data_IF_277732478913
#
_entry.id   IF_277732478913
#
_cell.length_a   1.000
_cell.length_b   1.000
_cell.length_c   1.000
_cell.angle_alpha   90.00
_cell.angle_beta   90.00
_cell.angle_gamma   90.00
#
_symmetry.space_group_name_H-M   'P 1'
#
loop_
_entity.id
_entity.type
_entity.pdbx_description
1 polymer ?
#
# COMPACT_ATOMS: atom_id res chain seq x y z
N UNK A 1 27.88 -8.90 -15.06
CA UNK A 1 27.10 -10.02 -14.10
C UNK A 1 26.65 -8.66 -13.26
N UNK A 2 25.48 -8.24 -12.87
CA UNK A 2 24.36 -7.31 -12.29
C UNK A 2 24.57 -8.07 -10.62
N UNK A 3 24.78 -6.83 -10.07
CA UNK A 3 24.47 -7.49 -8.18
C UNK A 3 22.87 -7.63 -8.07
N UNK A 4 21.97 -8.46 -7.99
CA UNK A 4 20.50 -8.24 -8.08
C UNK A 4 20.44 -7.54 -6.89
N UNK A 5 20.86 -7.64 -5.67
CA UNK A 5 20.89 -7.23 -4.43
C UNK A 5 20.89 -5.94 -4.44
N UNK A 6 21.80 -5.71 -4.99
CA UNK A 6 22.19 -3.80 -4.94
C UNK A 6 20.83 -3.19 -6.15
N UNK A 7 20.49 -3.68 -6.42
CA UNK A 7 19.84 -3.54 -7.43
C UNK A 7 18.23 -3.63 -7.26
N UNK A 8 17.65 -4.63 -6.50
CA UNK A 8 16.73 -4.80 -5.61
C UNK A 8 16.82 -3.75 -4.36
N UNK A 9 17.66 -3.08 -3.17
CA UNK A 9 17.62 -2.02 -2.73
C UNK A 9 17.57 -0.73 -2.98
N UNK A 10 18.45 -0.43 -3.99
CA UNK A 10 18.17 1.09 -5.03
C UNK A 10 16.71 0.67 -5.29
N UNK A 11 16.45 -0.36 -5.89
CA UNK A 11 14.32 -0.23 -6.42
C UNK A 11 13.75 0.02 -5.13
N UNK A 12 14.07 -0.61 -3.83
CA UNK A 12 13.24 -0.56 -2.55
C UNK A 12 12.96 0.47 -2.11
N UNK A 13 14.56 1.22 -2.27
CA UNK A 13 14.70 2.44 -1.27
C UNK A 13 13.64 3.92 -2.16
N UNK A 14 13.98 3.84 -3.50
CA UNK A 14 13.01 4.64 -4.67
C UNK A 14 11.39 4.27 -4.15
N UNK A 15 11.24 3.43 -4.36
CA UNK A 15 10.02 2.64 -4.27
C UNK A 15 8.89 3.52 -2.80
N UNK A 16 10.02 3.11 -1.37
CA UNK A 16 9.52 3.66 -0.33
C UNK A 16 9.31 5.23 -0.80
N UNK A 17 10.82 5.92 -1.54
CA UNK A 17 10.67 7.78 -1.26
C UNK A 17 9.62 7.70 -1.87
N UNK A 18 8.96 7.51 -3.28
CA UNK A 18 7.77 7.88 -4.27
C UNK A 18 6.58 7.77 -3.35
N UNK A 19 6.26 6.34 -2.59
CA UNK A 19 5.46 6.34 -1.93
C UNK A 19 5.19 7.45 -0.60
N UNK A 20 6.40 7.59 0.04
CA UNK A 20 6.34 9.08 1.44
C UNK A 20 6.69 9.93 0.79
N UNK A 21 6.30 10.69 -0.72
CA UNK A 21 6.19 11.67 -1.56
C UNK A 21 4.57 12.07 -1.26
N UNK A 22 3.97 10.76 -2.01
CA UNK A 22 2.05 10.82 -2.04
C UNK A 22 1.82 10.72 -0.67
N UNK A 23 1.99 10.64 0.57
CA UNK A 23 1.45 10.75 1.88
C UNK A 23 1.96 11.97 2.58
N UNK A 24 2.34 13.27 1.57
CA UNK A 24 2.26 14.58 2.17
C UNK A 24 3.26 14.81 3.07
N UNK A 25 2.54 14.89 4.67
CA UNK A 25 3.15 15.17 5.42
C UNK A 25 4.61 13.84 6.20
N UNK A 26 4.31 13.21 5.72
CA UNK A 26 5.06 12.08 5.91
C UNK A 26 6.43 11.68 4.66
N UNK A 27 6.44 12.76 4.41
CA UNK A 27 7.61 12.98 3.09
C UNK A 27 9.29 12.65 3.80
N UNK A 28 9.54 12.91 4.82
CA UNK A 28 10.55 13.68 5.62
C UNK A 28 11.19 12.03 6.92
N UNK A 29 9.70 11.11 6.50
CA UNK A 29 10.29 9.68 6.78
C UNK A 29 11.45 8.84 6.18
N UNK A 30 11.75 8.22 6.57
CA UNK A 30 13.53 7.07 6.30
C UNK A 30 12.55 5.55 5.72
N UNK A 31 12.75 4.90 5.02
CA UNK A 31 12.09 3.56 4.70
C UNK A 31 11.50 2.73 5.38
N UNK A 32 12.28 2.35 6.71
CA UNK A 32 11.79 1.40 7.42
C UNK A 32 10.42 2.23 8.15
N UNK A 33 10.82 3.27 8.58
CA UNK A 33 9.38 4.12 9.27
C UNK A 33 8.75 3.93 8.35
N UNK A 34 8.60 4.43 7.01
CA UNK A 34 7.05 3.91 6.00
C UNK A 34 6.78 2.87 6.11
N UNK A 35 7.79 1.66 6.14
CA UNK A 35 7.25 0.31 6.12
C UNK A 35 6.31 0.07 7.43
N UNK A 36 6.98 0.13 8.79
CA UNK A 36 6.58 0.12 9.82
C UNK A 36 5.16 0.74 10.01
N UNK A 37 5.22 1.56 9.44
CA UNK A 37 3.77 2.99 9.25
C UNK A 37 2.50 2.32 8.79
N UNK A 38 3.00 2.21 7.11
CA UNK A 38 2.14 2.07 5.97
C UNK A 38 1.95 1.02 5.32
N UNK A 39 2.93 0.09 5.15
CA UNK A 39 3.01 -1.38 4.77
C UNK A 39 2.58 -2.29 5.48
N UNK A 40 3.53 -2.59 6.49
CA UNK A 40 3.11 -3.68 7.46
C UNK A 40 1.94 -3.60 8.19
N UNK A 41 1.17 -3.64 7.79
CA UNK A 41 -0.73 -4.19 8.61
C UNK A 41 -1.09 -5.08 7.80
N UNK A 42 -1.53 -5.41 9.26
CA UNK A 42 -2.45 -6.78 9.04
C UNK A 42 -3.87 -6.23 8.37
N UNK A 43 -4.61 -7.09 8.06
CA UNK A 43 -5.84 -7.09 7.28
C UNK A 43 -6.43 -8.24 6.95
N UNK A 44 -7.87 -8.06 6.37
CA UNK A 44 -8.75 -9.15 6.43
C UNK A 44 -9.17 -9.03 4.56
N UNK A 45 -8.84 -10.03 3.49
CA UNK A 45 -8.91 -10.00 2.33
C UNK A 45 -10.36 -10.78 2.24
N UNK A 46 -10.79 -10.45 1.09
CA UNK A 46 -12.53 -10.86 0.37
C UNK A 46 -12.41 -10.79 -0.51
N UNK A 47 -12.92 -11.99 -1.45
CA UNK A 47 -12.59 -11.76 -2.76
C UNK A 47 -14.06 -12.00 -3.24
N UNK A 48 -14.79 -10.82 -4.07
CA UNK A 48 -16.16 -10.89 -4.58
C UNK A 48 -15.94 -11.38 -5.98
N UNK A 49 -17.36 -11.69 -6.67
CA UNK A 49 -17.14 -11.78 -8.06
C UNK A 49 -16.83 -10.74 -8.52
N UNK A 50 -17.12 -9.40 -8.09
CA UNK A 50 -16.12 -8.06 -9.11
C UNK A 50 -15.61 -7.31 -8.35
N UNK A 51 -14.89 -8.20 -7.07
CA UNK A 51 -14.32 -6.82 -6.20
C UNK A 51 -13.11 -7.92 -5.49
N UNK A 52 -12.41 -7.18 -5.26
CA UNK A 52 -11.04 -8.11 -4.29
C UNK A 52 -11.30 -6.41 -3.08
N UNK A 53 -11.59 -6.82 -1.65
CA UNK A 53 -11.60 -5.68 -0.74
C UNK A 53 -10.50 -6.16 0.10
N UNK A 54 -9.36 -5.49 0.55
CA UNK A 54 -8.93 -5.20 1.35
C UNK A 54 -9.12 -4.64 2.70
N UNK A 55 -9.63 -5.26 3.80
CA UNK A 55 -9.68 -4.30 5.19
C UNK A 55 -8.53 -4.26 5.89
N UNK A 56 -7.71 -2.98 6.14
CA UNK A 56 -6.69 -2.82 6.49
C UNK A 56 -7.35 -2.73 8.20
N UNK A 57 -6.38 -3.62 9.33
CA UNK A 57 -6.51 -3.18 10.58
C UNK A 57 -6.28 -1.49 10.67
N UNK A 58 -6.79 -1.02 12.07
CA UNK A 58 -6.82 0.00 12.18
C UNK A 58 -5.65 0.32 12.79
N UNK A 59 -5.34 1.64 12.47
CA UNK A 59 -3.54 2.46 12.79
C UNK A 59 -4.12 3.40 13.04
N UNK A 60 -2.79 4.67 13.62
CA UNK A 60 -2.79 5.87 13.63
C UNK A 60 -2.87 6.54 12.12
N UNK A 61 -2.00 6.93 10.97
CA UNK A 61 -1.58 7.00 9.47
C UNK A 61 -2.48 6.55 8.50
N UNK A 62 -3.42 5.03 9.03
CA UNK A 62 -4.34 4.56 7.84
C UNK A 62 -5.00 6.02 7.17
N UNK A 63 -5.91 6.64 7.44
CA UNK A 63 -6.69 7.07 7.27
C UNK A 63 -5.85 8.40 6.09
N UNK A 64 -4.67 8.87 5.95
CA UNK A 64 -3.80 9.31 5.00
C UNK A 64 -3.49 8.13 4.29
N UNK A 65 -3.55 6.97 4.28
CA UNK A 65 -3.23 6.05 3.45
C UNK A 65 -4.38 5.48 2.73
N UNK A 66 -5.32 5.64 2.98
CA UNK A 66 -6.77 5.44 2.63
C UNK A 66 -6.89 6.89 1.11
N UNK A 67 -6.75 8.01 1.90
CA UNK A 67 -6.51 8.81 1.37
C UNK A 67 -5.70 9.03 -0.60
N UNK A 68 -4.52 8.48 -0.03
CA UNK A 68 -3.61 8.27 -1.00
C UNK A 68 -4.01 7.43 -1.74
N UNK A 69 -4.68 6.21 -1.59
CA UNK A 69 -5.12 4.95 -2.57
C UNK A 69 -6.35 5.32 -3.29
N UNK A 70 -7.23 6.13 -2.60
CA UNK A 70 -8.46 6.35 -3.30
C UNK A 70 -8.53 6.92 -4.98
N UNK A 71 -7.32 7.70 -5.04
CA UNK A 71 -6.69 8.35 -6.40
C UNK A 71 -6.03 7.31 -7.44
N UNK A 72 -5.89 5.79 -6.76
CA UNK A 72 -5.34 4.54 -7.40
C UNK A 72 -6.95 4.04 -7.98
N UNK A 73 -7.21 3.92 -8.20
CA UNK A 73 -8.58 3.02 -9.16
C UNK A 73 -8.27 2.39 -10.50
N UNK A 74 -7.09 1.22 -9.90
CA UNK A 74 -7.25 0.51 -11.41
C UNK A 74 -7.66 -0.91 -11.19
N UNK A 75 -8.35 -1.31 -12.47
CA UNK A 75 -8.47 -2.57 -13.14
C UNK A 75 -6.97 -3.46 -13.26
N UNK A 76 -7.03 -5.03 -12.45
CA UNK A 76 -5.74 -5.76 -13.03
C UNK A 76 -6.16 -6.79 -13.75
N UNK A 77 -5.62 -6.99 -15.04
CA UNK A 77 -6.00 -8.29 -15.75
C UNK A 77 -5.11 -9.27 -15.34
N UNK A 78 -4.69 -9.25 -15.20
CA UNK A 78 -4.29 -10.78 -14.03
C UNK A 78 -5.05 -11.09 -13.05
N UNK A 79 -5.79 -9.87 -12.59
CA UNK A 79 -6.72 -10.35 -10.93
C UNK A 79 -7.92 -10.71 -11.37
N UNK A 80 -8.44 -11.31 -12.83
CA UNK A 80 -10.21 -11.96 -13.04
C UNK A 80 -10.77 -10.23 -13.71
N UNK A 81 -9.75 -9.19 -13.71
CA UNK A 81 -10.46 -7.45 -13.83
C UNK A 81 -10.87 -7.49 -12.69
N UNK A 82 -11.11 -7.67 -11.80
CA UNK A 82 -12.05 -7.84 -10.76
C UNK A 82 -10.95 -6.09 -9.87
N UNK A 83 -12.03 -4.98 -9.32
CA UNK A 83 -11.63 -3.95 -8.70
C UNK A 83 -11.19 -4.46 -7.46
N UNK A 84 -9.86 -3.51 -7.26
CA UNK A 84 -9.43 -3.22 -5.77
C UNK A 84 -9.87 -2.33 -4.72
N UNK A 85 -10.17 -2.81 -4.04
CA UNK A 85 -10.93 -1.59 -2.72
C UNK A 85 -10.05 -1.88 -1.40
N UNK A 86 -9.49 -0.96 -0.68
CA UNK A 86 -9.22 -0.56 0.38
C UNK A 86 -10.14 0.27 1.41
N UNK A 87 -10.17 -0.40 2.52
CA UNK A 87 -10.78 0.10 3.56
C UNK A 87 -10.18 0.15 4.90
N UNK A 88 -11.14 0.93 5.81
CA UNK A 88 -10.39 0.14 7.12
C UNK A 88 -10.96 -0.79 7.89
N UNK A 89 -11.04 -1.24 8.45
CA UNK A 89 -11.57 -2.58 9.58
C UNK A 89 -12.48 -2.18 10.13
N UNK A 90 -13.84 -1.88 10.05
CA UNK A 90 -14.91 -1.63 11.20
C UNK A 90 -15.07 -2.93 12.17
N UNK A 91 -14.17 -2.67 13.11
CA UNK A 91 -14.69 -4.08 14.13
C UNK A 91 -16.32 -3.81 14.26
N UNK A 92 -17.85 -4.45 14.05
CA UNK A 92 -18.50 -4.30 14.86
C UNK A 92 -18.16 -5.17 16.03
#
# INVERSE_FOLDING_TARGET
KVDFDLVMTILAHNLYRLLALELGRYQHLADQSVFDRFIYNAGAITISMNDIRVSLKKKRDLPQLLMALNDYKFEYPWLFQKRLVFDGASYT
#
